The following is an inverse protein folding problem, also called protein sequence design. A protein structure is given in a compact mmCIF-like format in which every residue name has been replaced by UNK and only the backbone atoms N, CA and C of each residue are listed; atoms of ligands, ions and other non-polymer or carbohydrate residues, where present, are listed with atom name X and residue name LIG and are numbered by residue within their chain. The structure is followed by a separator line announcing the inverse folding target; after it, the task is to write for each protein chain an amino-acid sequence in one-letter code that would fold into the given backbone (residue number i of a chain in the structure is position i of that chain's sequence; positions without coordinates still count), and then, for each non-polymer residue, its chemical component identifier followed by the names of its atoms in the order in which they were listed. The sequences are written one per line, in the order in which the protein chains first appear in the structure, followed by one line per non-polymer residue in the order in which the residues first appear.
data_IF_250708946014
#
_entry.id   IF_250708946014
#
_cell.length_a   1.000
_cell.length_b   1.000
_cell.length_c   1.000
_cell.angle_alpha   90.00
_cell.angle_beta   90.00
_cell.angle_gamma   90.00
#
_symmetry.space_group_name_H-M   'P 1'
#
loop_
_entity.id
_entity.type
_entity.pdbx_description
1 polymer ?
#
# COMPACT_ATOMS: atom_id res chain seq x y z
N UNK A 1 27.77 -0.63 23.30
CA UNK A 1 26.19 -0.76 23.60
C UNK A 1 25.13 0.33 23.00
N UNK A 2 24.44 0.24 21.51
CA UNK A 2 23.92 1.21 21.07
C UNK A 2 22.62 1.24 21.44
N UNK A 3 22.40 2.63 22.11
CA UNK A 3 20.90 2.31 22.08
C UNK A 3 20.14 1.93 21.17
N UNK A 4 19.61 0.91 20.99
CA UNK A 4 18.71 0.26 20.50
C UNK A 4 17.37 1.51 20.41
N UNK A 5 16.86 1.64 19.64
CA UNK A 5 15.95 2.73 18.78
C UNK A 5 15.01 2.04 19.84
N UNK A 6 14.61 3.41 21.11
CA UNK A 6 13.17 2.52 22.09
C UNK A 6 12.32 2.48 21.03
N UNK A 7 11.51 3.23 20.45
CA UNK A 7 10.87 3.32 19.03
C UNK A 7 10.66 2.17 17.91
N UNK A 8 11.84 1.69 17.87
CA UNK A 8 11.60 0.71 16.52
C UNK A 8 11.38 -0.54 17.78
N UNK A 9 11.68 -0.22 19.01
CA UNK A 9 11.27 -1.78 19.48
C UNK A 9 9.94 -2.07 19.79
N UNK A 10 9.35 -0.56 19.77
CA UNK A 10 7.78 -0.54 20.45
C UNK A 10 6.85 -0.73 18.98
N UNK A 11 7.40 -0.42 17.48
CA UNK A 11 6.95 -0.75 16.73
C UNK A 11 6.72 -2.02 15.50
N UNK A 12 8.13 -2.88 16.22
CA UNK A 12 8.40 -4.50 15.91
C UNK A 12 7.13 -5.29 16.60
N UNK A 13 5.84 -5.03 16.48
CA UNK A 13 4.50 -6.41 16.63
C UNK A 13 4.63 -6.77 15.47
N UNK A 14 4.77 -8.02 15.85
CA UNK A 14 4.97 -9.61 14.67
C UNK A 14 3.74 -9.08 13.80
N UNK A 15 3.61 -9.00 12.66
CA UNK A 15 2.50 -8.85 11.47
C UNK A 15 2.50 -7.76 11.29
N UNK A 16 2.35 -6.42 11.89
CA UNK A 16 1.85 -5.38 11.79
C UNK A 16 2.95 -3.88 11.64
N UNK A 17 3.96 -4.53 11.19
CA UNK A 17 5.42 -4.03 11.13
C UNK A 17 5.68 -4.53 9.96
N UNK A 18 6.06 -3.42 8.80
CA UNK A 18 6.84 -3.96 7.55
C UNK A 18 8.87 -2.96 7.85
N UNK A 19 9.10 -4.64 8.27
CA UNK A 19 11.29 -3.99 8.72
C UNK A 19 12.02 -3.35 7.60
N UNK A 20 12.87 -2.56 7.71
CA UNK A 20 13.42 -1.85 6.91
C UNK A 20 13.86 -2.78 5.91
N UNK A 21 14.59 -4.15 6.55
CA UNK A 21 15.42 -4.83 5.54
C UNK A 21 14.60 -5.69 4.47
N UNK A 22 13.51 -5.62 4.73
CA UNK A 22 11.98 -6.18 4.25
C UNK A 22 11.59 -5.34 3.09
N UNK A 23 11.59 -3.75 3.17
CA UNK A 23 11.13 -2.88 2.18
C UNK A 23 12.90 -3.08 1.14
N UNK A 24 13.76 -2.62 1.94
CA UNK A 24 15.08 -3.07 0.96
C UNK A 24 15.06 -4.36 -0.07
N UNK A 25 14.53 -5.35 0.56
CA UNK A 25 14.54 -6.40 -0.53
C UNK A 25 13.32 -6.46 -1.30
N UNK A 26 12.46 -5.32 -1.43
CA UNK A 26 11.37 -5.19 -2.00
C UNK A 26 11.48 -4.44 -2.91
N UNK A 27 12.10 -3.66 -2.48
CA UNK A 27 13.63 -2.31 -3.78
C UNK A 27 14.63 -3.54 -4.85
N UNK A 28 15.14 -4.10 -4.18
CA UNK A 28 15.70 -5.26 -4.68
C UNK A 28 15.17 -5.70 -5.98
N UNK A 29 14.45 -6.39 -5.50
CA UNK A 29 13.20 -7.23 -6.56
C UNK A 29 12.67 -6.70 -7.14
N UNK A 30 12.40 -5.23 -7.00
CA UNK A 30 11.42 -4.52 -8.28
C UNK A 30 12.65 -4.37 -9.28
N UNK A 31 13.78 -4.17 -9.43
CA UNK A 31 15.09 -3.99 -10.25
C UNK A 31 15.14 -5.41 -11.12
N UNK A 32 15.44 -6.46 -10.33
CA UNK A 32 15.58 -7.49 -10.68
C UNK A 32 14.59 -7.99 -11.74
N UNK A 33 13.66 -8.16 -11.21
CA UNK A 33 12.14 -8.43 -11.94
C UNK A 33 11.85 -7.46 -13.21
N UNK A 34 12.14 -5.71 -13.23
CA UNK A 34 11.83 -5.04 -14.20
C UNK A 34 12.96 -5.27 -15.12
N UNK A 35 13.83 -5.90 -14.54
CA UNK A 35 15.35 -5.90 -15.72
C UNK A 35 15.15 -7.36 -16.61
N UNK A 36 14.33 -8.42 -16.24
CA UNK A 36 14.27 -9.65 -16.33
C UNK A 36 12.95 -9.52 -17.34
N UNK A 37 12.17 -8.79 -17.13
CA UNK A 37 10.54 -8.17 -17.98
C UNK A 37 11.20 -7.55 -19.49
N UNK A 38 12.54 -6.71 -18.92
CA UNK A 38 13.12 -6.25 -20.11
C UNK A 38 13.58 -7.42 -21.33
N UNK A 39 14.34 -8.36 -20.75
CA UNK A 39 15.58 -8.65 -20.82
C UNK A 39 14.41 -10.05 -21.89
N UNK A 40 13.13 -10.76 -21.44
CA UNK A 40 12.38 -11.17 -21.84
C UNK A 40 11.58 -10.61 -22.96
N UNK A 41 11.13 -9.37 -23.10
CA UNK A 41 10.84 -8.52 -24.24
C UNK A 41 11.86 -7.85 -24.91
N UNK A 42 13.17 -8.31 -24.90
CA UNK A 42 14.24 -8.12 -25.89
C UNK A 42 14.10 -9.19 -26.70
N UNK A 43 13.86 -10.23 -25.85
CA UNK A 43 14.18 -11.73 -26.70
C UNK A 43 12.92 -12.08 -27.88
N UNK A 44 11.47 -11.71 -27.18
CA UNK A 44 10.40 -12.18 -28.09
C UNK A 44 9.52 -11.05 -27.26
N UNK A 45 8.63 -9.74 -28.34
CA UNK A 45 7.53 -8.81 -28.08
C UNK A 45 6.75 -9.58 -28.04
N UNK A 46 6.21 -11.18 -28.04
CA UNK A 46 4.98 -11.51 -27.91
C UNK A 46 4.55 -11.38 -26.15
N UNK A 47 5.51 -11.30 -25.53
CA UNK A 47 6.23 -11.53 -23.75
C UNK A 47 4.61 -10.44 -23.66
N UNK A 48 4.91 -9.20 -23.98
CA UNK A 48 3.96 -8.12 -23.75
C UNK A 48 2.81 -8.66 -23.70
N UNK A 49 2.08 -9.19 -24.29
CA UNK A 49 0.56 -9.96 -23.56
C UNK A 49 0.48 -10.76 -22.26
N UNK A 50 1.97 -11.11 -21.98
CA UNK A 50 1.73 -11.67 -20.41
C UNK A 50 2.36 -11.16 -19.46
N UNK A 51 3.47 -10.02 -19.75
CA UNK A 51 3.94 -9.23 -18.78
C UNK A 51 3.15 -7.75 -18.38
N UNK A 52 1.98 -7.40 -19.69
CA UNK A 52 1.22 -6.11 -19.77
C UNK A 52 1.84 -4.69 -19.74
N UNK A 53 3.29 -5.06 -20.27
CA UNK A 53 4.36 -3.52 -20.89
C UNK A 53 4.56 -4.24 -22.28
N UNK A 54 5.31 -2.93 -22.64
CA UNK A 54 5.66 -3.00 -24.04
C UNK A 54 7.27 -2.84 -24.24
N UNK A 55 7.92 -2.68 -24.72
CA UNK A 55 9.61 -2.60 -24.44
C UNK A 55 9.75 -1.59 -25.01
N UNK A 56 9.14 -0.33 -25.18
CA UNK A 56 8.99 1.02 -25.86
C UNK A 56 8.98 1.53 -24.13
N UNK A 57 8.22 0.78 -23.07
CA UNK A 57 7.69 1.51 -22.19
C UNK A 57 8.94 1.11 -20.97
N UNK A 58 9.03 0.06 -20.90
CA UNK A 58 9.86 -0.15 -20.07
C UNK A 58 11.56 0.21 -19.98
N UNK A 59 11.45 0.64 -21.32
CA UNK A 59 13.03 1.14 -20.92
C UNK A 59 13.08 2.34 -20.68
N UNK A 60 12.05 3.43 -20.56
CA UNK A 60 11.89 4.69 -20.07
C UNK A 60 12.49 4.44 -18.39
N UNK A 61 11.96 3.05 -18.11
CA UNK A 61 12.54 3.07 -16.79
C UNK A 61 13.95 3.44 -16.36
N UNK A 62 14.53 3.09 -17.00
CA UNK A 62 15.89 3.15 -16.84
C UNK A 62 16.41 4.55 -16.64
N UNK A 63 15.82 5.57 -18.03
CA UNK A 63 15.99 7.26 -18.02
C UNK A 63 15.54 8.04 -17.64
N UNK A 64 14.54 7.72 -16.35
CA UNK A 64 14.13 8.81 -16.00
C UNK A 64 14.01 8.31 -14.35
N UNK A 65 14.94 8.28 -14.00
CA UNK A 65 15.54 8.41 -12.25
C UNK A 65 14.94 8.95 -11.11
N UNK A 66 14.10 10.31 -11.83
CA UNK A 66 13.37 10.91 -10.55
C UNK A 66 12.01 10.44 -10.64
N UNK A 67 11.65 9.95 -11.42
CA UNK A 67 9.89 9.36 -11.40
C UNK A 67 10.77 8.13 -10.67
N UNK A 68 11.46 6.92 -10.75
CA UNK A 68 12.04 5.58 -10.57
C UNK A 68 12.25 5.61 -8.81
N UNK A 69 13.28 6.89 -8.47
CA UNK A 69 12.95 7.03 -7.11
C UNK A 69 12.00 7.51 -6.33
N UNK A 70 11.41 8.06 -6.90
CA UNK A 70 9.67 8.13 -6.46
C UNK A 70 8.72 6.93 -6.27
N UNK A 71 9.08 5.78 -7.10
CA UNK A 71 8.34 4.94 -7.22
C UNK A 71 9.07 3.88 -5.95
N UNK A 72 9.74 3.60 -5.98
CA UNK A 72 11.24 3.17 -5.15
C UNK A 72 10.67 3.29 -4.04
N UNK A 73 10.79 4.74 -3.49
CA UNK A 73 10.89 5.03 -2.34
C UNK A 73 9.43 4.08 -1.54
N UNK A 74 8.34 3.82 -2.35
CA UNK A 74 7.35 3.25 -1.49
C UNK A 74 7.72 1.68 -1.47
N UNK A 75 7.00 1.05 -0.16
CA UNK A 75 7.21 -0.54 0.07
C UNK A 75 6.41 -1.51 -0.44
N UNK A 76 6.10 -1.03 -2.20
CA UNK A 76 5.33 -1.80 -2.59
C UNK A 76 5.84 -2.89 -3.78
N UNK A 77 5.40 -3.57 -4.12
CA UNK A 77 6.14 -4.44 -5.48
C UNK A 77 5.15 -3.29 -6.54
N UNK A 78 6.47 -3.43 -7.70
CA UNK A 78 5.83 -2.87 -8.97
C UNK A 78 5.46 -3.59 -9.78
N UNK A 79 5.89 -4.96 -9.86
CA UNK A 79 4.60 -6.19 -10.25
C UNK A 79 3.82 -6.61 -9.71
N UNK A 80 2.64 -7.08 -10.23
CA UNK A 80 1.66 -7.91 -9.87
C UNK A 80 1.75 -9.57 -10.07
N UNK A 81 0.98 -10.37 -9.81
CA UNK A 81 1.34 -11.59 -9.93
C UNK A 81 0.46 -11.84 -11.20
N UNK A 82 0.91 -12.58 -12.10
CA UNK A 82 0.36 -13.16 -13.36
C UNK A 82 -0.97 -13.79 -12.83
N UNK A 83 -0.96 -14.55 -12.07
CA UNK A 83 -2.05 -15.69 -11.49
C UNK A 83 -2.76 -14.24 -10.67
N UNK A 84 -3.70 -14.81 -10.92
CA UNK A 84 -4.65 -13.10 -10.16
C UNK A 84 -5.82 -14.22 -8.73
N UNK A 85 -6.25 -15.32 -9.30
CA UNK A 85 -6.97 -15.95 -8.62
C UNK A 85 -6.52 -17.14 -7.42
N UNK A 86 -7.23 -17.24 -6.73
CA UNK A 86 -6.62 -18.88 -5.69
C UNK A 86 -6.67 -20.24 -6.70
N UNK A 87 -7.82 -20.30 -7.47
CA UNK A 87 -8.10 -21.56 -8.51
C UNK A 87 -6.81 -21.53 -9.72
N UNK A 88 -6.15 -20.40 -9.96
CA UNK A 88 -4.92 -20.18 -10.98
C UNK A 88 -4.07 -21.51 -10.08
N UNK A 89 -3.95 -20.51 -8.62
CA UNK A 89 -2.40 -21.05 -8.19
C UNK A 89 -2.76 -22.28 -7.68
N UNK A 90 -3.92 -22.94 -7.35
CA UNK A 90 -4.13 -24.43 -6.96
C UNK A 90 -4.06 -25.23 -8.27
N UNK A 91 -4.02 -25.12 -9.65
CA UNK A 91 -4.04 -25.73 -10.81
C UNK A 91 -2.25 -26.52 -10.70
N UNK A 92 -1.77 -25.64 -10.33
CA UNK A 92 -0.23 -25.84 -9.77
C UNK A 92 -0.03 -26.49 -8.99
N UNK A 93 -0.84 -26.06 -7.98
CA UNK A 93 0.02 -26.78 -6.06
C UNK A 93 -0.64 -27.96 -5.80
N UNK A 94 -2.07 -27.83 -6.58
CA UNK A 94 -2.75 -29.00 -6.04
C UNK A 94 -3.22 -30.11 -7.08
N UNK A 95 -2.52 -29.95 -8.31
CA UNK A 95 -2.92 -30.70 -9.98
C UNK A 95 -4.26 -30.63 -10.12
N UNK A 96 -5.02 -29.69 -9.77
CA UNK A 96 -6.67 -29.48 -10.26
C UNK A 96 -6.54 -29.14 -12.08
N UNK A 97 -7.51 -29.27 -12.78
CA UNK A 97 -7.75 -28.72 -13.87
C UNK A 97 -7.26 -27.45 -13.87
N UNK A 98 -7.06 -26.87 -14.95
CA UNK A 98 -6.47 -25.55 -15.25
C UNK A 98 -7.86 -24.62 -15.65
N UNK A 99 -7.20 -23.56 -15.35
CA UNK A 99 -8.48 -22.35 -15.56
C UNK A 99 -8.39 -22.25 -17.25
N UNK A 100 -9.46 -21.32 -17.33
CA UNK A 100 -9.46 -20.30 -18.93
C UNK A 100 -8.43 -18.89 -18.66
N UNK A 101 -8.14 -18.62 -17.24
CA UNK A 101 -7.23 -17.73 -17.81
C UNK A 101 -5.41 -18.34 -17.75
N UNK A 102 -5.63 -19.30 -16.88
CA UNK A 102 -3.90 -20.13 -17.15
C UNK A 102 -3.73 -20.86 -18.24
N UNK A 103 -5.29 -21.30 -19.09
CA UNK A 103 -5.09 -21.97 -20.09
C UNK A 103 -4.49 -20.81 -21.46
N UNK A 104 -5.38 -19.56 -21.27
CA UNK A 104 -4.92 -18.20 -22.00
C UNK A 104 -3.16 -17.81 -21.89
N UNK A 105 -2.69 -17.64 -20.87
CA UNK A 105 -1.30 -17.19 -20.47
C UNK A 105 -0.71 -18.41 -21.09
N UNK A 106 -0.82 -19.90 -20.89
CA UNK A 106 -0.15 -21.07 -22.00
C UNK A 106 -0.23 -20.61 -23.03
N UNK A 107 -0.98 -20.38 -23.54
CA UNK A 107 -1.28 -20.11 -25.48
C UNK A 107 -0.31 -19.04 -25.72
N UNK A 108 -0.14 -17.88 -24.61
CA UNK A 108 0.34 -16.92 -25.25
C UNK A 108 2.33 -16.97 -25.11
N UNK A 109 2.29 -18.10 -24.53
CA UNK A 109 3.34 -18.10 -23.74
C UNK A 109 4.63 -18.33 -25.24
N UNK A 110 5.72 -17.67 -25.64
CA UNK A 110 6.29 -18.12 -26.63
C UNK A 110 7.58 -19.42 -26.43
N UNK A 111 7.73 -20.03 -27.53
CA UNK A 111 9.11 -20.97 -27.05
C UNK A 111 10.06 -20.32 -26.39
N UNK A 112 10.47 -21.23 -25.46
CA UNK A 112 11.99 -20.70 -24.67
C UNK A 112 12.49 -21.57 -25.22
N UNK A 113 13.80 -21.10 -25.35
CA UNK A 113 15.36 -22.06 -25.01
C UNK A 113 15.53 -22.46 -23.91
N UNK A 114 16.75 -23.31 -23.72
CA UNK A 114 16.93 -24.21 -21.89
C UNK A 114 17.27 -22.78 -21.12
N UNK A 115 17.99 -21.90 -21.70
CA UNK A 115 18.75 -20.80 -20.71
C UNK A 115 17.60 -19.91 -20.56
N UNK A 116 16.94 -18.84 -21.19
CA UNK A 116 15.47 -18.38 -20.84
C UNK A 116 14.80 -19.05 -20.10
N UNK A 117 14.49 -20.44 -20.48
CA UNK A 117 13.32 -21.23 -19.36
C UNK A 117 14.15 -21.39 -17.67
N UNK A 118 15.15 -21.65 -17.74
CA UNK A 118 16.18 -21.25 -16.44
C UNK A 118 15.93 -19.89 -15.58
N UNK A 119 16.41 -19.19 -16.98
CA UNK A 119 16.41 -17.71 -15.77
C UNK A 119 14.99 -16.76 -15.80
N UNK A 120 13.78 -17.40 -16.27
CA UNK A 120 12.11 -17.57 -16.02
C UNK A 120 12.12 -17.98 -14.22
N UNK A 121 12.32 -19.03 -14.39
CA UNK A 121 12.60 -20.18 -13.46
C UNK A 121 12.99 -20.01 -12.03
N UNK A 122 14.58 -19.21 -12.34
CA UNK A 122 15.05 -18.22 -11.35
C UNK A 122 14.32 -16.79 -10.67
N UNK A 123 13.86 -16.22 -11.61
CA UNK A 123 13.53 -15.06 -11.20
C UNK A 123 11.95 -15.60 -10.42
N UNK A 124 11.17 -16.72 -10.57
CA UNK A 124 10.10 -17.01 -10.24
C UNK A 124 10.12 -17.17 -8.79
N UNK A 125 11.20 -18.31 -8.65
CA UNK A 125 11.64 -18.14 -7.02
C UNK A 125 12.10 -16.98 -6.39
N UNK A 126 12.91 -16.23 -6.95
CA UNK A 126 12.91 -14.99 -6.28
C UNK A 126 11.63 -14.33 -5.97
N UNK A 127 10.94 -14.17 -6.69
CA UNK A 127 9.48 -13.36 -6.85
C UNK A 127 9.07 -14.14 -5.82
N UNK A 128 8.23 -15.70 -5.61
CA UNK A 128 7.92 -16.64 -4.39
C UNK A 128 8.56 -16.19 -3.41
N UNK A 129 9.96 -16.44 -3.22
CA UNK A 129 10.37 -16.01 -2.14
C UNK A 129 10.34 -14.33 -1.23
N UNK A 130 10.62 -13.79 -1.91
CA UNK A 130 9.27 -12.42 -1.50
C UNK A 130 8.17 -12.44 -0.61
N UNK A 131 7.33 -12.84 -2.04
CA UNK A 131 5.56 -13.33 -1.71
C UNK A 131 5.79 -13.44 -0.44
N UNK A 132 6.02 -15.01 -0.29
CA UNK A 132 6.19 -15.57 0.83
C UNK A 132 6.90 -15.34 1.91
N UNK A 133 7.91 -14.21 1.98
CA UNK A 133 8.15 -13.51 3.16
C UNK A 133 6.90 -12.14 3.66
N UNK A 134 6.89 -11.52 2.46
CA UNK A 134 5.51 -10.03 2.92
C UNK A 134 4.46 -11.21 3.75
N UNK A 135 3.96 -11.89 2.36
CA UNK A 135 2.58 -12.45 3.83
C UNK A 135 2.59 -12.49 5.28
N UNK A 136 3.59 -13.52 5.70
CA UNK A 136 4.18 -13.79 6.67
C UNK A 136 4.55 -13.06 7.73
N UNK A 137 5.38 -11.54 7.26
CA UNK A 137 5.75 -10.70 7.88
C UNK A 137 4.58 -9.33 8.06
N UNK A 138 3.89 -9.20 7.40
CA UNK A 138 2.70 -7.91 7.33
C UNK A 138 1.43 -8.89 6.74
N UNK A 139 0.53 -8.24 7.79
CA UNK A 139 -1.27 -7.80 7.52
C UNK A 139 -1.50 -7.44 5.95
N UNK A 140 -0.64 -6.18 6.19
CA UNK A 140 -0.73 -5.49 4.97
C UNK A 140 -0.07 -6.11 3.08
N UNK A 141 0.01 -7.91 3.67
CA UNK A 141 1.06 -8.27 2.34
C UNK A 141 0.09 -8.11 1.01
N UNK A 142 -1.39 -7.59 1.13
CA UNK A 142 -2.22 -7.80 -0.17
C UNK A 142 -2.24 -6.63 -0.68
N UNK A 143 -2.58 -5.42 -0.54
CA UNK A 143 -1.88 -4.23 -0.55
C UNK A 143 -0.58 -3.91 -1.04
N UNK A 144 0.41 -4.51 -0.52
CA UNK A 144 1.68 -4.39 -0.64
C UNK A 144 2.27 -5.19 -1.91
N UNK A 145 1.36 -6.42 -2.14
CA UNK A 145 1.93 -7.56 -3.74
C UNK A 145 0.94 -7.01 -4.62
N UNK A 146 -0.06 -6.59 -4.06
CA UNK A 146 -1.27 -6.24 -5.30
C UNK A 146 -1.49 -7.18 -5.60
N UNK A 147 -2.58 -8.11 -4.46
CA UNK A 147 -3.25 -9.51 -4.61
C UNK A 147 -4.47 -9.33 -3.97
N UNK A 148 -5.32 -9.98 -4.27
CA UNK A 148 -6.73 -10.02 -3.37
C UNK A 148 -6.21 -10.65 -2.11
N UNK A 149 -7.15 -10.21 -0.81
CA UNK A 149 -7.03 -11.05 0.25
C UNK A 149 -7.32 -12.70 0.59
N UNK A 150 -7.89 -13.62 -0.46
CA UNK A 150 -8.10 -14.46 -0.77
C UNK A 150 -6.96 -15.09 -1.25
N UNK A 151 -6.24 -14.39 -2.30
CA UNK A 151 -4.82 -15.18 -2.38
C UNK A 151 -3.91 -15.17 -1.12
N UNK A 152 -3.43 -13.66 -0.82
CA UNK A 152 -3.06 -13.27 0.09
C UNK A 152 -3.43 -15.11 1.70
N UNK A 153 -4.54 -15.03 2.10
CA UNK A 153 -5.15 -15.97 2.84
C UNK A 153 -4.48 -17.27 2.65
N UNK A 154 -4.93 -17.94 1.06
CA UNK A 154 -4.48 -18.96 0.53
C UNK A 154 -3.32 -19.25 0.50
N UNK A 155 -2.48 -18.12 0.12
CA UNK A 155 -0.89 -18.64 0.10
C UNK A 155 -0.47 -18.84 1.38
N UNK A 156 -0.87 -18.49 2.42
CA UNK A 156 -0.20 -18.62 3.65
C UNK A 156 -0.29 -19.61 3.95
N UNK A 157 -1.96 -20.04 3.71
CA UNK A 157 -2.31 -21.90 3.88
C UNK A 157 -1.35 -22.69 2.96
N UNK A 158 -0.51 -22.61 2.17
CA UNK A 158 0.16 -23.22 1.31
C UNK A 158 1.73 -23.70 1.80
N UNK A 159 2.01 -24.82 1.91
CA UNK A 159 3.33 -24.88 2.43
C UNK A 159 4.51 -24.92 1.80
N UNK A 160 5.58 -23.79 1.56
CA UNK A 160 6.29 -23.22 1.24
C UNK A 160 7.31 -24.57 0.09
N UNK A 161 7.08 -25.67 0.47
CA UNK A 161 7.80 -26.39 -0.63
C UNK A 161 6.91 -27.42 -1.29
N UNK A 162 5.52 -26.76 -1.35
CA UNK A 162 4.94 -27.24 -2.12
C UNK A 162 4.84 -26.00 -3.47
N UNK A 163 4.85 -24.60 -3.21
CA UNK A 163 4.83 -23.35 -3.71
C UNK A 163 6.03 -23.83 -4.82
N UNK A 164 7.16 -24.65 -4.25
CA UNK A 164 8.20 -24.61 -5.42
C UNK A 164 8.23 -25.79 -6.17
N UNK A 165 7.77 -26.94 -5.48
CA UNK A 165 7.56 -27.93 -6.69
C UNK A 165 6.09 -27.65 -8.03
N UNK A 166 5.02 -26.69 -7.34
CA UNK A 166 4.71 -26.23 -8.67
C UNK A 166 5.41 -25.04 -9.99
N UNK A 167 6.55 -24.78 -9.33
CA UNK A 167 7.22 -23.65 -10.07
C UNK A 167 7.91 -25.02 -11.59
N UNK A 168 8.34 -25.88 -10.66
CA UNK A 168 8.81 -26.75 -12.06
C UNK A 168 7.16 -27.41 -12.91
N UNK A 169 5.97 -27.03 -12.60
CA UNK A 169 5.07 -27.30 -13.30
C UNK A 169 4.38 -26.38 -14.25
N UNK A 170 4.99 -25.16 -13.92
CA UNK A 170 4.75 -23.85 -14.53
C UNK A 170 5.46 -23.14 -15.91
N UNK A 171 6.05 -24.37 -16.14
CA UNK A 171 7.13 -24.49 -17.62
C UNK A 171 7.28 -23.16 -18.68
N UNK A 172 8.47 -22.20 -17.29
CA UNK A 172 8.76 -21.05 -17.90
C UNK A 172 7.77 -19.90 -18.08
N UNK A 173 6.21 -20.15 -17.66
CA UNK A 173 5.94 -18.72 -17.39
C UNK A 173 5.91 -18.07 -16.24
N UNK A 174 6.08 -17.07 -16.46
CA UNK A 174 6.70 -15.80 -15.51
C UNK A 174 5.33 -14.98 -14.61
N UNK A 175 5.86 -15.42 -13.76
CA UNK A 175 4.74 -15.30 -12.68
C UNK A 175 4.52 -13.95 -11.95
N UNK A 176 5.02 -12.87 -12.82
CA UNK A 176 5.12 -11.98 -12.18
C UNK A 176 5.11 -11.25 -13.80
N UNK A 177 4.22 -9.80 -13.57
CA UNK A 177 3.71 -8.64 -14.61
C UNK A 177 4.29 -7.32 -14.21
N UNK A 178 3.84 -6.67 -15.36
CA UNK A 178 3.74 -5.29 -14.75
C UNK A 178 2.37 -4.93 -14.02
N UNK A 179 2.53 -3.84 -13.28
CA UNK A 179 1.36 -3.69 -12.23
C UNK A 179 0.52 -2.54 -12.90
N UNK A 180 1.27 -1.36 -13.26
CA UNK A 180 0.61 0.15 -13.58
C UNK A 180 0.09 -0.36 -15.12
N UNK A 181 -0.70 -0.24 -15.34
CA UNK A 181 -1.41 -0.52 -17.10
C UNK A 181 -2.15 0.69 -17.60
N UNK A 182 -1.90 1.56 -16.77
CA UNK A 182 -3.15 2.95 -16.82
C UNK A 182 -1.77 3.66 -18.07
N UNK A 183 -2.82 3.64 -19.04
CA UNK A 183 -2.31 5.08 -19.91
C UNK A 183 -1.45 6.12 -18.91
N UNK A 184 -2.46 6.72 -18.27
CA UNK A 184 -1.71 7.95 -18.01
C UNK A 184 -0.79 7.89 -16.87
N UNK A 185 -0.21 6.79 -16.13
CA UNK A 185 1.00 6.21 -15.98
C UNK A 185 2.19 6.76 -16.55
N UNK A 186 1.96 6.11 -17.82
CA UNK A 186 3.56 5.87 -18.25
C UNK A 186 3.80 7.70 -19.08
N UNK A 187 2.44 8.72 -19.20
CA UNK A 187 2.61 10.27 -19.56
C UNK A 187 3.49 10.71 -18.42
N UNK A 188 3.11 10.29 -17.10
CA UNK A 188 3.16 11.54 -15.77
C UNK A 188 4.88 10.24 -15.40
N UNK A 189 5.00 8.88 -15.35
CA UNK A 189 6.14 8.64 -15.56
C UNK A 189 7.23 8.96 -16.72
N UNK A 190 7.14 9.61 -17.23
CA UNK A 190 8.16 10.13 -18.81
C UNK A 190 8.14 11.21 -18.36
N UNK A 191 7.41 12.36 -18.21
CA UNK A 191 7.42 13.89 -18.13
C UNK A 191 7.87 14.16 -16.78
N UNK A 192 8.87 13.60 -16.30
CA UNK A 192 9.34 13.46 -14.27
C UNK A 192 8.45 14.16 -13.19
N UNK A 193 7.12 13.83 -13.64
CA UNK A 193 6.18 14.80 -12.55
C UNK A 193 5.38 13.60 -11.23
N UNK A 194 5.76 12.40 -11.57
CA UNK A 194 5.12 11.08 -10.92
C UNK A 194 5.46 11.80 -9.31
N UNK A 195 4.75 12.11 -8.51
CA UNK A 195 4.68 12.75 -7.04
C UNK A 195 4.19 11.51 -6.32
N UNK A 196 4.55 11.33 -5.14
CA UNK A 196 4.19 10.55 -4.15
C UNK A 196 2.97 9.94 -4.15
N UNK A 197 2.05 11.21 -4.29
CA UNK A 197 0.29 11.31 -4.18
C UNK A 197 -0.44 10.28 -5.77
N UNK A 198 0.58 10.84 -6.70
CA UNK A 198 0.42 9.79 -7.95
C UNK A 198 0.29 8.56 -7.81
N UNK A 199 1.81 8.15 -7.58
CA UNK A 199 1.93 6.98 -6.85
C UNK A 199 1.23 5.96 -6.24
N UNK A 200 0.81 6.81 -5.03
CA UNK A 200 -0.36 6.34 -4.27
C UNK A 200 -1.89 5.53 -4.67
N UNK A 201 -1.81 6.87 -5.93
CA UNK A 201 -3.37 6.57 -6.24
C UNK A 201 -2.94 5.76 -7.30
N UNK A 202 -2.08 5.45 -8.35
CA UNK A 202 -1.57 4.44 -9.20
C UNK A 202 -1.83 3.14 -8.70
N UNK A 203 -1.20 2.82 -7.31
CA UNK A 203 -1.44 1.61 -6.53
C UNK A 203 -2.75 1.34 -6.04
N UNK A 204 -3.41 2.17 -5.66
CA UNK A 204 -4.99 1.80 -5.15
C UNK A 204 -5.79 1.55 -6.22
N UNK A 205 -5.18 2.42 -7.63
CA UNK A 205 -6.20 2.27 -8.55
C UNK A 205 -5.64 0.55 -9.33
N UNK A 206 -4.47 -0.11 -9.23
CA UNK A 206 -4.56 -1.41 -10.17
C UNK A 206 -4.39 -2.08 -8.72
N UNK A 207 -4.89 -2.09 -7.77
CA UNK A 207 -5.21 -2.77 -6.73
C UNK A 207 -6.13 -3.98 -6.82
N UNK A 208 -6.23 -5.33 -7.15
CA UNK A 208 -8.12 -5.70 -6.69
C UNK A 208 -8.30 -5.35 -5.37
N UNK A 209 -8.22 -5.40 -4.32
CA UNK A 209 -9.06 -4.97 -3.14
C UNK A 209 -9.38 -3.53 -3.30
N UNK A 210 -11.14 -3.51 -3.15
CA UNK A 210 -11.55 -2.38 -2.75
C UNK A 210 -12.62 -2.00 -1.87
N UNK A 211 -12.36 -0.80 -1.00
CA UNK A 211 -12.56 -0.21 0.03
C UNK A 211 -14.65 -0.84 0.50
N UNK A 212 -15.57 -0.82 -1.09
CA UNK A 212 -16.63 -0.55 -0.44
C UNK A 212 -17.07 -2.02 -0.06
N UNK A 213 -16.25 -3.49 -0.57
CA UNK A 213 -16.71 -4.55 -0.19
C UNK A 213 -15.48 -4.94 1.15
N UNK A 214 -14.27 -3.75 1.05
CA UNK A 214 -13.71 -4.81 2.37
C UNK A 214 -15.13 -4.29 3.94
N UNK A 215 -14.57 -4.55 4.91
CA UNK A 215 -15.01 -4.50 6.41
C UNK A 215 -14.58 -2.88 6.57
N UNK A 216 -15.91 -2.37 6.63
CA UNK A 216 -15.72 -0.52 7.11
C UNK A 216 -16.21 -0.46 8.60
N UNK A 217 -16.46 -1.56 9.25
CA UNK A 217 -17.26 -1.29 10.70
C UNK A 217 -16.01 -2.79 11.86
N UNK A 218 -15.21 -2.07 12.31
CA UNK A 218 -14.51 -2.45 13.22
C UNK A 218 -15.13 -1.98 14.80
N UNK A 219 -15.68 -2.63 15.23
CA UNK A 219 -16.09 -2.60 16.94
C UNK A 219 -14.36 -2.26 17.56
N UNK A 220 -14.01 -0.74 17.52
CA UNK A 220 -12.84 -0.32 18.59
C UNK A 220 -14.25 -0.62 19.95
N UNK A 221 -15.26 -0.92 19.89
CA UNK A 221 -16.10 -0.66 21.96
C UNK A 221 -16.01 -2.56 21.73
N UNK A 222 -16.23 -2.89 20.65
CA UNK A 222 -16.42 -4.54 21.29
C UNK A 222 -15.18 -5.58 21.29
N UNK A 223 -13.90 -4.81 21.47
CA UNK A 223 -12.81 -5.21 21.52
C UNK A 223 -12.32 -5.42 23.42
N UNK A 224 -12.57 -7.07 24.05
CA UNK A 224 -12.13 -6.81 24.99
C UNK A 224 -10.64 -7.73 25.09
N UNK A 225 -10.03 -6.76 24.76
CA UNK A 225 -8.56 -7.62 24.67
C UNK A 225 -7.72 -7.54 26.59
N UNK A 226 -6.68 -8.37 26.74
CA UNK A 226 -5.95 -8.14 27.88
C UNK A 226 -5.09 -7.16 27.44
N UNK A 227 -5.02 -7.06 29.49
CA UNK A 227 -4.35 -5.04 29.55
C UNK A 227 -3.05 -5.23 28.74
N UNK A 228 -2.44 -6.34 28.79
CA UNK A 228 -1.28 -6.63 28.73
C UNK A 228 -1.02 -6.05 26.79
N UNK A 229 -2.32 -6.59 25.64
CA UNK A 229 -2.21 -6.29 24.44
C UNK A 229 -2.55 -4.60 24.64
N UNK A 230 -2.92 -4.30 25.60
CA UNK A 230 -3.85 -3.20 25.68
C UNK A 230 -2.35 -1.84 25.34
N UNK A 231 -1.73 -2.22 26.37
CA UNK A 231 -0.35 -1.65 26.74
C UNK A 231 0.72 -1.61 25.42
N UNK A 232 0.15 -2.94 24.63
CA UNK A 232 1.17 -3.56 23.79
C UNK A 232 1.27 -2.36 22.38
N UNK A 233 -0.39 -2.38 22.28
CA UNK A 233 -0.56 -2.00 21.51
C UNK A 233 -0.80 -0.06 21.49
N UNK A 234 -1.28 0.46 22.55
CA UNK A 234 -1.07 1.84 22.80
C UNK A 234 0.42 2.08 22.48
N UNK A 235 1.45 1.56 23.31
CA UNK A 235 2.87 2.04 22.89
C UNK A 235 3.31 1.94 21.43
N UNK A 236 3.34 1.21 20.63
CA UNK A 236 3.00 0.83 19.39
C UNK A 236 2.37 2.23 18.48
N UNK A 237 1.14 2.16 18.59
CA UNK A 237 0.55 3.75 18.12
C UNK A 237 1.21 5.25 18.97
N UNK A 238 1.62 5.23 20.38
CA UNK A 238 2.50 6.24 20.40
C UNK A 238 4.00 6.28 19.76
N UNK A 239 4.52 4.67 19.14
CA UNK A 239 5.82 4.75 18.71
C UNK A 239 5.66 5.27 17.50
N UNK A 240 4.50 5.52 16.58
CA UNK A 240 3.94 6.23 15.69
C UNK A 240 3.67 7.48 15.34
N UNK A 241 3.64 8.36 16.85
CA UNK A 241 3.51 9.61 17.27
C UNK A 241 1.81 10.00 17.84
N UNK A 242 1.13 8.91 18.17
CA UNK A 242 -0.35 9.39 18.67
C UNK A 242 0.00 9.81 19.85
N UNK A 243 -0.72 10.76 20.22
CA UNK A 243 -1.22 11.50 21.53
C UNK A 243 -1.52 10.48 22.78
N UNK A 244 -0.53 10.56 24.18
CA UNK A 244 -0.75 9.80 24.97
C UNK A 244 -2.42 10.06 25.71
N UNK A 245 -3.07 10.71 25.42
CA UNK A 245 -4.16 11.42 25.94
C UNK A 245 -5.19 10.14 24.57
N UNK A 246 -5.10 10.01 23.67
CA UNK A 246 -5.35 9.53 22.25
C UNK A 246 -5.66 7.97 22.98
N UNK A 247 -4.38 7.76 23.06
CA UNK A 247 -4.11 6.35 23.27
C UNK A 247 -4.16 6.10 24.61
N UNK A 248 -4.49 6.39 25.55
CA UNK A 248 -4.95 6.34 26.64
C UNK A 248 -6.56 6.01 26.87
N UNK A 249 -7.10 6.60 25.82
CA UNK A 249 -8.69 6.81 26.05
C UNK A 249 -9.45 5.36 24.94
N UNK A 250 -8.21 5.39 23.85
CA UNK A 250 -8.52 4.02 23.11
C UNK A 250 -8.63 3.03 23.59
N UNK A 251 -7.50 2.68 24.72
CA UNK A 251 -7.47 1.33 25.22
C UNK A 251 -7.76 1.49 26.86
N UNK A 252 -8.38 2.47 27.56
CA UNK A 252 -8.75 2.74 28.90
C UNK A 252 -8.18 2.27 29.81
N UNK A 253 -6.79 2.99 29.35
CA UNK A 253 -5.25 3.07 30.31
C UNK A 253 -4.78 4.30 30.86
N UNK A 254 -4.81 4.57 31.74
CA UNK A 254 -4.27 5.50 32.73
C UNK A 254 -3.25 6.71 32.00
N UNK A 255 -3.68 8.01 32.29
CA UNK A 255 -3.09 8.90 31.34
C UNK A 255 -1.36 9.32 31.77
N UNK A 256 -1.91 9.29 32.99
CA UNK A 256 -0.48 9.70 33.52
C UNK A 256 0.67 8.44 33.33
N UNK A 257 1.00 7.41 33.35
CA UNK A 257 1.17 6.68 32.79
C UNK A 257 1.82 6.73 31.43
N UNK A 258 0.81 6.73 30.38
CA UNK A 258 0.73 6.70 28.84
C UNK A 258 1.74 8.01 28.93
N UNK A 259 1.59 9.39 29.22
CA UNK A 259 2.33 10.57 29.07
C UNK A 259 4.18 10.00 29.79
N UNK A 260 4.10 9.24 30.60
CA UNK A 260 5.88 8.94 31.18
C UNK A 260 6.54 7.92 29.82
N UNK A 261 5.79 7.03 29.38
CA UNK A 261 6.05 6.25 28.39
C UNK A 261 5.95 6.76 27.31
N UNK A 262 5.29 8.11 26.78
CA UNK A 262 5.37 8.82 25.43
C UNK A 262 6.77 9.67 25.64
N UNK A 263 7.13 10.38 26.82
CA UNK A 263 8.11 10.72 27.35
C UNK A 263 9.58 10.18 27.00
N UNK A 264 9.01 8.86 28.13
CA UNK A 264 10.29 7.64 27.90
C UNK A 264 10.96 7.43 25.67
N UNK A 265 9.65 7.12 25.18
CA UNK A 265 9.90 6.90 23.64
C UNK A 265 10.75 7.98 22.82
N UNK A 266 10.12 9.03 23.34
CA UNK A 266 10.58 10.87 22.80
C UNK A 266 10.78 11.65 22.85
N UNK A 267 11.72 11.23 24.39
CA UNK A 267 12.83 12.41 25.05
C UNK A 267 11.47 13.75 25.12
N UNK A 268 10.49 13.94 24.48
CA UNK A 268 9.66 15.10 24.93
C UNK A 268 8.22 14.61 25.19
N UNK A 269 7.57 15.57 26.07
CA UNK A 269 6.50 15.76 26.36
C UNK A 269 5.23 15.56 25.52
N UNK A 270 4.40 14.72 25.67
CA UNK A 270 2.88 14.35 24.84
C UNK A 270 2.43 15.63 24.40
N UNK A 271 2.27 16.15 23.32
CA UNK A 271 1.20 17.09 22.59
C UNK A 271 -0.04 17.37 23.36
N UNK A 272 -0.27 18.46 24.07
CA UNK A 272 -1.66 18.94 25.09
C UNK A 272 -2.09 19.68 24.04
N UNK A 273 -3.71 19.43 24.12
CA UNK A 273 -4.55 20.58 23.27
C UNK A 273 -5.46 19.48 22.58
N UNK A 274 -6.50 20.49 21.91
CA UNK A 274 -7.65 19.97 21.33
C UNK A 274 -6.97 18.67 20.05
N UNK A 275 -7.84 17.59 20.08
CA UNK A 275 -7.28 16.72 18.67
C UNK A 275 -8.22 16.96 17.61
N UNK A 276 -7.40 16.92 16.61
CA UNK A 276 -7.86 16.92 15.21
C UNK A 276 -9.61 16.40 14.64
N UNK A 277 -10.69 16.90 14.67
CA UNK A 277 -11.58 16.70 14.87
C UNK A 277 -13.28 16.51 13.21
N UNK A 278 -12.23 17.68 12.36
CA UNK A 278 -12.79 17.93 11.09
C UNK A 278 -12.63 16.92 10.28
N UNK A 279 -13.87 16.48 9.95
CA UNK A 279 -13.76 15.55 8.66
C UNK A 279 -13.79 16.33 7.56
N UNK A 280 -14.05 17.64 7.40
CA UNK A 280 -14.48 18.25 6.42
C UNK A 280 -13.00 18.04 5.58
N UNK A 281 -12.17 18.35 6.87
CA UNK A 281 -10.52 18.13 6.42
C UNK A 281 -10.24 17.41 5.64
N UNK A 282 -10.46 16.07 5.19
CA UNK A 282 -10.21 14.69 4.45
C UNK A 282 -10.67 15.26 3.05
N UNK A 283 -12.12 16.01 2.85
CA UNK A 283 -12.53 16.68 1.29
C UNK A 283 -11.96 17.70 0.64
N UNK A 284 -11.43 18.85 1.81
CA UNK A 284 -10.79 20.26 1.35
C UNK A 284 -10.45 20.81 0.47
N UNK A 285 -8.75 19.69 0.19
CA UNK A 285 -8.17 19.81 -0.43
C UNK A 285 -7.65 18.71 -1.23
N UNK A 286 -7.73 18.31 -2.74
CA UNK A 286 -7.16 16.84 -3.26
C UNK A 286 -6.13 16.59 -2.64
N UNK A 287 -5.04 17.08 -2.01
CA UNK A 287 -3.80 15.97 -1.65
C UNK A 287 -4.76 15.48 -0.14
N UNK A 288 -5.41 16.34 0.54
CA UNK A 288 -5.98 15.78 1.99
C UNK A 288 -7.01 14.40 1.31
N UNK A 289 -7.69 14.88 0.35
CA UNK A 289 -8.59 13.59 -0.20
C UNK A 289 -7.83 12.46 -0.69
N UNK A 290 -6.75 12.50 -1.08
CA UNK A 290 -6.22 11.26 -1.54
C UNK A 290 -5.70 10.56 0.07
N UNK A 291 -4.80 11.51 0.86
CA UNK A 291 -4.22 10.98 1.79
C UNK A 291 -5.37 10.42 2.65
N UNK A 292 -6.24 10.78 2.89
CA UNK A 292 -7.88 10.05 3.47
C UNK A 292 -8.17 8.71 2.95
N UNK A 293 -7.75 8.56 1.61
CA UNK A 293 -8.84 7.43 1.00
C UNK A 293 -7.58 6.34 0.89
N UNK A 294 -6.28 6.86 0.78
CA UNK A 294 -5.63 5.66 0.97
C UNK A 294 -5.22 5.32 2.37
N UNK A 295 -5.30 6.05 3.25
CA UNK A 295 -5.52 5.65 4.84
C UNK A 295 -6.15 4.64 4.99
N UNK A 296 -7.61 5.12 4.54
CA UNK A 296 -9.01 4.51 4.56
C UNK A 296 -9.02 2.94 3.73
N UNK A 297 -8.00 2.81 2.80
CA UNK A 297 -7.81 2.08 1.80
C UNK A 297 -6.97 0.49 2.31
N UNK A 298 -5.76 1.47 3.37
CA UNK A 298 -4.90 0.34 3.90
C UNK A 298 -5.99 -0.06 5.29
N UNK A 299 -6.78 0.76 5.78
CA UNK A 299 -6.76 0.48 7.07
C UNK A 299 -8.14 -0.42 6.96
N UNK A 300 -9.18 -0.69 5.57
CA UNK A 300 -9.83 -1.36 5.58
C UNK A 300 -9.39 -3.11 4.81
N UNK A 301 -7.93 -2.56 4.39
CA UNK A 301 -7.69 -3.61 3.53
C UNK A 301 -6.87 -4.96 4.75
N UNK A 302 -6.44 -4.13 6.12
CA UNK A 302 -6.24 -5.17 7.09
C UNK A 302 -7.00 -5.27 7.81
N UNK A 303 -7.66 -4.81 7.91
CA UNK A 303 -9.82 -5.20 8.60
C UNK A 303 -9.77 -6.66 7.66
N UNK A 304 -10.17 -6.70 6.14
CA UNK A 304 -10.04 -7.59 5.81
C UNK A 304 -9.21 -8.94 5.57
N UNK A 305 -8.06 -8.64 5.71
CA UNK A 305 -7.32 -9.80 6.59
C UNK A 305 -6.64 -10.26 7.87
N UNK A 306 -8.36 -9.82 8.18
CA UNK A 306 -8.25 -10.51 9.71
C UNK A 306 -7.77 -9.56 10.47
N UNK A 307 -6.99 -8.90 10.31
CA UNK A 307 -6.77 -7.55 11.42
C UNK A 307 -7.97 -7.03 12.54
N UNK A 308 -7.91 -7.20 13.97
CA UNK A 308 -8.53 -6.03 14.80
C UNK A 308 -8.30 -4.80 14.25
N UNK A 309 -9.55 -3.72 14.71
CA UNK A 309 -9.34 -2.14 15.02
C UNK A 309 -7.89 -1.43 15.28
N UNK A 310 -7.22 -2.18 16.23
CA UNK A 310 -5.72 -1.39 16.81
C UNK A 310 -4.71 -1.74 16.14
N UNK A 311 -4.79 -3.08 15.71
CA UNK A 311 -3.74 -3.97 14.46
C UNK A 311 -4.00 -2.86 13.37
N UNK A 312 -4.86 -3.08 12.36
CA UNK A 312 -5.33 -2.52 11.56
C UNK A 312 -4.86 -1.27 11.24
N UNK A 313 -4.83 -0.18 12.66
CA UNK A 313 -4.10 1.13 12.82
C UNK A 313 -2.72 1.16 12.56
N UNK A 314 -2.34 0.36 13.43
CA UNK A 314 -0.55 0.40 13.56
C UNK A 314 -0.53 -0.27 12.55
N UNK A 315 -0.71 -0.92 11.73
CA UNK A 315 -0.57 -1.67 10.21
C UNK A 315 0.00 -0.48 9.27
N UNK A 316 -1.77 0.24 8.95
CA UNK A 316 -1.81 1.34 8.43
C UNK A 316 -0.94 2.71 8.42
N UNK A 317 -0.62 2.95 9.75
CA UNK A 317 0.47 4.06 9.80
C UNK A 317 1.90 4.01 10.07
N UNK A 318 2.38 2.47 9.92
CA UNK A 318 3.22 2.10 9.17
C UNK A 318 3.72 2.00 7.62
N UNK A 319 2.78 1.35 7.16
CA UNK A 319 2.68 1.49 5.70
C UNK A 319 2.20 3.14 5.35
N UNK A 320 1.82 3.81 5.36
CA UNK A 320 1.15 5.08 5.29
C UNK A 320 2.97 5.78 5.50
N UNK A 321 3.64 5.87 7.05
CA UNK A 321 4.33 6.60 6.73
C UNK A 321 5.73 6.52 5.82
N UNK A 322 5.56 4.86 5.12
CA UNK A 322 6.80 4.84 4.93
C UNK A 322 6.28 4.96 3.37
N UNK A 323 5.72 5.05 2.87
CA UNK A 323 4.74 5.90 1.12
C UNK A 323 5.50 6.81 0.65
N UNK A 324 5.19 7.68 2.23
CA UNK A 324 5.14 9.32 2.18
C UNK A 324 6.48 9.80 3.27
N UNK A 325 7.43 8.94 3.03
CA UNK A 325 8.80 9.33 3.41
C UNK A 325 8.71 10.13 4.89
N UNK A 326 7.74 10.16 5.70
CA UNK A 326 7.72 10.75 6.85
C UNK A 326 6.88 12.33 6.50
N UNK A 327 6.77 12.46 5.21
CA UNK A 327 6.26 14.00 4.98
C UNK A 327 4.42 13.52 4.95
N UNK A 328 3.95 12.93 5.92
CA UNK A 328 2.77 12.94 5.64
C UNK A 328 1.65 13.51 6.43
N UNK A 329 0.80 13.84 5.76
CA UNK A 329 -0.45 15.01 5.93
C UNK A 329 -1.50 14.20 7.19
N UNK A 330 -1.76 13.25 7.29
CA UNK A 330 -2.31 12.63 8.56
C UNK A 330 -1.75 12.03 9.50
N UNK A 331 -1.86 12.70 10.78
CA UNK A 331 -1.26 12.14 12.01
C UNK A 331 -1.87 11.20 12.44
N UNK A 332 -1.24 10.28 13.59
CA UNK A 332 -2.33 8.97 13.60
C UNK A 332 -3.44 9.74 14.55
N UNK A 333 -3.00 10.51 15.51
CA UNK A 333 -4.55 10.97 16.01
C UNK A 333 -5.68 11.08 14.74
N UNK A 334 -5.51 11.65 13.84
CA UNK A 334 -6.24 11.92 13.09
C UNK A 334 -6.71 10.89 11.84
N UNK A 335 -5.96 10.27 11.77
CA UNK A 335 -6.32 8.97 11.28
C UNK A 335 -7.38 7.88 12.28
N UNK A 336 -6.78 7.80 13.26
CA UNK A 336 -7.91 6.83 14.18
C UNK A 336 -9.01 8.26 14.19
N UNK A 337 -9.00 9.24 14.30
CA UNK A 337 -10.89 10.55 14.24
C UNK A 337 -11.65 9.56 12.84
N UNK A 338 -10.40 9.47 11.41
CA UNK A 338 -11.24 9.14 9.80
C UNK A 338 -11.93 7.66 10.44
N UNK A 339 -10.96 6.60 10.63
CA UNK A 339 -11.61 5.66 11.00
C UNK A 339 -12.78 5.10 11.26
N UNK A 340 -12.64 5.74 12.58
CA UNK A 340 -13.94 5.89 14.00
C UNK A 340 -14.84 6.56 13.15
N UNK A 341 -14.82 7.63 12.36
CA UNK A 341 -15.87 8.38 11.89
C UNK A 341 -16.52 7.66 10.38
N UNK A 342 -15.61 6.50 9.78
CA UNK A 342 -16.10 6.32 8.60
C UNK A 342 -17.00 4.68 9.30
N UNK A 343 -16.69 4.48 10.74
CA UNK A 343 -17.45 3.59 11.12
C UNK A 343 -18.75 3.71 11.92
N UNK A 344 -18.92 4.69 12.35
CA UNK A 344 -19.96 5.78 13.21
C UNK A 344 -20.64 6.53 12.26
N UNK A 345 -20.23 7.14 11.03
CA UNK A 345 -20.93 8.16 10.83
C UNK A 345 -21.06 8.35 9.27
N UNK A 346 -21.82 8.76 8.56
CA UNK A 346 -22.28 8.83 7.08
C UNK A 346 -21.54 9.84 6.86
N UNK A 347 -21.66 10.86 7.06
CA UNK A 347 -20.77 12.52 7.02
C UNK A 347 -19.61 12.13 5.60
N UNK A 348 -19.10 11.06 5.55
CA UNK A 348 -17.61 10.70 4.83
C UNK A 348 -17.84 9.55 4.29
N UNK A 349 -18.58 9.64 3.12
CA UNK A 349 -18.38 8.41 2.12
C UNK A 349 -17.84 8.10 1.26
N UNK A 350 -17.57 6.50 0.61
CA UNK A 350 -16.74 6.04 -0.38
C UNK A 350 -17.39 6.29 -1.89
N UNK A 351 -16.75 6.62 -2.94
CA UNK A 351 -17.97 6.43 -4.08
C UNK A 351 -16.29 6.40 -5.21
N UNK A 352 -17.05 5.36 -6.14
CA UNK A 352 -15.59 5.01 -7.61
C UNK A 352 -16.10 6.39 -8.26
N UNK A 353 -14.38 6.95 -8.76
CA UNK A 353 -14.13 7.50 -9.85
C UNK A 353 -14.84 7.16 -11.03
N UNK A 354 -15.59 8.05 -11.53
CA UNK A 354 -16.26 7.98 -12.81
C UNK A 354 -15.37 7.37 -13.67
N UNK A 355 -14.27 8.38 -13.71
CA UNK A 355 -13.37 8.04 -15.30
C UNK A 355 -12.16 6.87 -14.79
N UNK A 356 -11.79 6.76 -13.73
CA UNK A 356 -10.76 5.09 -13.32
C UNK A 356 -11.28 4.12 -12.63
N UNK A 357 -12.39 4.54 -11.74
CA UNK A 357 -13.29 3.29 -11.25
C UNK A 357 -12.31 3.59 -9.13
N UNK A 358 -11.28 3.95 -9.23
CA UNK A 358 -10.32 4.07 -8.44
C UNK A 358 -11.63 4.42 -7.33
N UNK A 359 -11.61 4.59 -5.98
CA UNK A 359 -12.38 4.46 -4.78
C UNK A 359 -12.06 5.43 -4.38
N UNK A 360 -12.70 6.43 -3.74
CA UNK A 360 -12.45 8.08 -3.25
C UNK A 360 -12.82 8.22 -1.86
N UNK A 361 -12.36 8.82 -1.04
CA UNK A 361 -13.66 9.61 0.04
C UNK A 361 -14.32 10.71 -0.56
N UNK A 362 -15.59 10.65 -0.48
CA UNK A 362 -16.25 11.83 -0.84
C UNK A 362 -16.85 12.63 0.43
N UNK A 363 -17.45 13.64 0.35
CA UNK A 363 -18.85 14.65 1.09
C UNK A 363 -20.05 14.09 0.97
N UNK A 364 -20.40 13.41 2.54
CA UNK A 364 -21.62 13.55 2.32
C UNK A 364 -21.89 14.12 3.39
N UNK A 365 -22.05 15.53 3.76
CA UNK A 365 -22.40 16.31 5.20
C UNK A 365 -23.39 17.31 4.50
N UNK A 366 -24.19 17.84 5.29
CA UNK A 366 -25.53 18.73 5.26
C UNK A 366 -24.58 20.20 4.51
N UNK A 367 -23.44 20.43 4.20
CA UNK A 367 -22.67 21.55 3.61
C UNK A 367 -22.69 20.89 2.04
N UNK A 368 -21.73 19.89 2.12
CA UNK A 368 -21.71 19.51 0.28
C UNK A 368 -21.99 18.24 1.00
N UNK A 369 -22.90 17.62 -0.69
CA UNK A 369 -23.28 16.50 -1.47
C UNK A 369 -22.76 16.24 -2.08
N UNK A 370 -21.82 15.02 -2.18
CA UNK A 370 -21.13 14.43 -3.65
C UNK A 370 -21.71 13.63 -4.23
N UNK A 371 -22.47 13.78 -5.11
CA UNK A 371 -23.32 12.48 -6.12
C UNK A 371 -22.01 10.99 -6.52
N UNK A 372 -22.32 10.27 -5.72
CA UNK A 372 -21.65 9.04 -5.91
C UNK A 372 -21.64 8.84 -7.93
N UNK A 373 -22.19 9.04 -8.30
CA UNK A 373 -22.42 8.46 -10.18
C UNK A 373 -21.42 9.59 -11.03
N UNK A 374 -21.50 10.73 -10.02
CA UNK A 374 -20.81 11.97 -11.00
C UNK A 374 -19.94 12.62 -10.44
N UNK A 375 -19.12 11.65 -9.91
CA UNK A 375 -17.86 12.03 -8.93
C UNK A 375 -15.97 11.58 -9.73
N UNK A 376 -15.56 12.26 -9.99
CA UNK A 376 -14.04 12.56 -10.92
C UNK A 376 -12.90 12.94 -9.81
N UNK A 377 -12.15 11.74 -9.11
CA UNK A 377 -10.91 12.10 -8.56
C UNK A 377 -9.92 12.56 -8.67
N UNK A 378 -9.55 13.43 -7.92
CA UNK A 378 -7.91 14.26 -8.04
C UNK A 378 -7.14 13.72 -9.25
N UNK A 379 -6.77 12.52 -9.32
CA UNK A 379 -5.70 12.06 -9.97
C UNK A 379 -6.07 12.38 -11.44
N UNK A 380 -7.78 11.92 -11.80
CA UNK A 380 -8.34 11.95 -13.51
C UNK A 380 -8.51 13.38 -13.81
N UNK A 381 -8.75 14.37 -12.94
CA UNK A 381 -8.80 16.02 -12.67
C UNK A 381 -7.19 16.83 -13.10
N UNK A 382 -6.12 15.72 -12.80
CA UNK A 382 -4.94 16.44 -13.23
C UNK A 382 -4.75 17.05 -11.76
N UNK A 383 -5.21 17.20 -10.74
CA UNK A 383 -5.07 18.16 -9.47
C UNK A 383 -3.72 17.68 -8.14
N UNK A 384 -3.38 16.01 -8.66
CA UNK A 384 -2.41 15.96 -8.24
C UNK A 384 -1.13 15.68 -8.54
N UNK A 385 -0.99 16.51 -9.52
CA UNK A 385 0.08 17.18 -9.90
C UNK A 385 1.42 17.55 -9.22
N UNK A 386 2.62 18.04 -9.40
CA UNK A 386 3.43 18.90 -9.41
C UNK A 386 2.68 19.99 -8.82
N UNK A 387 2.88 21.02 -7.42
CA UNK A 387 2.39 22.56 -7.11
C UNK A 387 3.40 23.00 -8.55
N UNK A 388 2.78 23.90 -9.04
CA UNK A 388 3.09 24.91 -9.57
C UNK A 388 3.30 25.69 -8.35
N UNK A 389 4.84 25.70 -8.08
CA UNK A 389 5.02 27.15 -6.86
C UNK A 389 4.47 28.70 -7.87
N UNK A 390 3.42 28.72 -6.75
CA UNK A 390 2.76 30.26 -7.61
C UNK A 390 3.90 30.76 -7.14
N UNK A 391 4.24 32.04 -8.17
CA UNK A 391 5.22 33.06 -7.93
C UNK A 391 4.73 34.39 -7.14
N UNK A 392 4.36 34.09 -6.11
CA UNK A 392 4.02 34.69 -5.04
C UNK A 392 4.89 35.10 -3.02
N UNK A 393 6.22 34.32 -3.36
CA UNK A 393 7.12 34.45 -2.71
C UNK A 393 6.91 36.12 -2.38
N UNK A 394 5.95 36.95 -1.65
CA UNK A 394 6.06 38.55 -1.02
C UNK A 394 7.50 38.75 -1.25
N UNK A 395 8.21 39.61 -1.97
CA UNK A 395 8.99 40.05 -1.34
C UNK A 395 8.32 41.55 -0.78
N UNK A 396 9.00 40.95 0.73
CA UNK A 396 8.41 42.01 2.16
C UNK A 396 9.50 41.35 3.04
N UNK A 397 10.87 42.53 2.80
CA UNK A 397 11.80 42.86 3.79
C UNK A 397 12.83 43.18 2.80
N UNK A 398 13.07 44.54 2.14
CA UNK A 398 14.03 45.13 1.83
C UNK A 398 13.24 46.76 1.58
N UNK A 399 12.70 47.34 2.23
CA UNK A 399 12.68 48.87 2.97
C UNK A 399 12.57 49.17 4.46
N UNK A 400 13.59 48.98 4.89
CA UNK A 400 13.88 50.34 5.69
C UNK A 400 15.40 50.53 5.45
N UNK A 401 15.24 51.49 5.27
CA UNK A 401 16.62 52.89 5.81
C UNK A 401 15.59 53.27 6.90
#
# INVERSE_FOLDING_TARGET
MEKKNSRETYRSIERLYVPDWLADRIRETNFDLVDQMRWLLEMDGAFNDILAVERKEIDHVKHNEASLRNLLRAPFLMVAPTLESVEDWRCFVDDTATTVAVDRLIRKLPPLDALAKMSVEHHNRVFLDLVTSVIHISVLAAPLLGITTEVASYLVSVPTYKLRIALGKMNGLPLFRWRFNSPTFWYQFTASNLTDEMVAHQIMATSPIRMNSAPGKAGWSELRLPRDRNETYASALMAYGCRASTAASLFRLNQNAMRQRFFEMHGTSSPCGNTPNSLSWFVETPTNRLHGTIFTWLYRAALAAGANAPQALIATNDVYQQIFGGQHAISVDRGCNLTRAMAADNRLTIAPCRSCRTEYLVSNNETKIEMHHSFDCPACTGQLGPKRRGTKARARNDAQQ
#
